data_IF_430676744129
#
_entry.id   IF_430676744129
#
_cell.length_a   1.000
_cell.length_b   1.000
_cell.length_c   1.000
_cell.angle_alpha   90.00
_cell.angle_beta   90.00
_cell.angle_gamma   90.00
#
_symmetry.space_group_name_H-M   'P 1'
#
loop_
_entity.id
_entity.type
_entity.pdbx_description
1 polymer ?
#
# COMPACT_ATOMS: atom_id res chain seq x y z
N UNK A 1 -4.14 -6.46 -3.98
CA UNK A 1 -2.32 -7.03 -3.26
C UNK A 1 -2.38 -8.27 -3.75
N UNK A 2 -1.05 -8.86 -4.04
CA UNK A 2 -0.46 -10.22 -4.22
C UNK A 2 0.79 -10.51 -3.51
N UNK A 3 0.63 -11.46 -2.73
CA UNK A 3 2.22 -11.88 -2.38
C UNK A 3 2.61 -12.81 -3.38
N UNK A 4 3.90 -12.43 -3.39
CA UNK A 4 4.51 -12.90 -4.98
C UNK A 4 5.68 -14.12 -4.60
N UNK A 5 6.33 -13.89 -3.10
CA UNK A 5 7.35 -14.97 -3.11
C UNK A 5 7.68 -14.89 -0.85
N UNK A 6 7.80 -15.69 -0.56
CA UNK A 6 8.61 -15.22 0.61
C UNK A 6 9.41 -15.99 1.22
N UNK A 7 10.90 -15.74 0.98
CA UNK A 7 12.23 -16.02 1.21
C UNK A 7 12.57 -15.64 2.89
N UNK A 8 13.81 -16.60 3.38
CA UNK A 8 14.20 -16.52 4.39
C UNK A 8 15.73 -16.62 4.33
N UNK A 9 16.46 -16.65 5.52
CA UNK A 9 18.05 -16.64 5.68
C UNK A 9 17.91 -18.12 6.48
N UNK A 10 18.48 -19.11 6.17
CA UNK A 10 18.34 -20.46 7.27
C UNK A 10 19.43 -20.07 8.42
N UNK A 11 19.17 -21.21 9.38
CA UNK A 11 20.48 -20.96 10.08
C UNK A 11 22.10 -20.88 9.93
N UNK A 12 21.95 -21.72 8.67
CA UNK A 12 23.60 -21.47 8.11
C UNK A 12 23.77 -20.59 7.50
N UNK A 13 22.54 -19.21 7.29
CA UNK A 13 23.45 -18.39 6.20
C UNK A 13 22.64 -18.01 5.16
N UNK A 14 22.48 -19.54 4.02
CA UNK A 14 21.93 -19.21 3.08
C UNK A 14 20.64 -18.87 2.72
N UNK A 15 20.19 -18.37 1.84
CA UNK A 15 19.26 -17.91 1.11
C UNK A 15 17.70 -18.80 0.73
N UNK A 16 16.83 -19.09 1.50
CA UNK A 16 16.39 -20.29 0.69
C UNK A 16 14.37 -19.11 0.47
N UNK A 17 13.92 -20.31 -0.23
CA UNK A 17 12.12 -19.85 -0.36
C UNK A 17 11.53 -20.56 0.34
N UNK A 18 10.24 -20.49 0.46
CA UNK A 18 8.96 -21.13 0.95
C UNK A 18 8.04 -21.01 0.15
N UNK A 19 7.32 -21.85 0.16
CA UNK A 19 5.87 -21.95 -0.98
C UNK A 19 4.90 -22.74 0.33
N UNK A 20 5.30 -22.81 1.85
CA UNK A 20 4.16 -23.89 2.28
C UNK A 20 3.58 -22.31 3.04
N UNK A 21 2.50 -21.87 2.64
CA UNK A 21 2.14 -21.12 3.52
C UNK A 21 0.88 -20.33 2.62
N UNK A 22 -0.39 -19.57 2.97
CA UNK A 22 -1.69 -19.70 2.39
C UNK A 22 -1.62 -18.14 2.87
N UNK A 23 -2.31 -17.10 1.74
CA UNK A 23 -2.51 -15.98 1.92
C UNK A 23 -4.11 -15.63 2.14
N UNK A 24 -4.48 -15.07 3.30
CA UNK A 24 -5.75 -14.78 3.49
C UNK A 24 -5.64 -12.69 2.97
N UNK A 25 -6.86 -12.62 2.62
CA UNK A 25 -7.14 -11.31 2.33
C UNK A 25 -8.65 -10.92 2.19
N UNK A 26 -7.95 -9.69 3.53
CA UNK A 26 -9.09 -8.96 4.26
C UNK A 26 -10.10 -7.97 3.43
N UNK A 27 -11.11 -7.71 3.47
CA UNK A 27 -11.75 -6.74 2.81
C UNK A 27 -11.37 -5.20 2.50
N UNK A 28 -9.91 -5.17 3.74
CA UNK A 28 -9.65 -3.45 3.37
C UNK A 28 -7.84 -3.76 3.03
N UNK A 29 -8.06 -5.07 1.97
CA UNK A 29 -6.98 -5.05 1.49
C UNK A 29 -5.05 -5.19 1.84
N UNK A 30 -5.41 -6.05 3.57
CA UNK A 30 -4.47 -6.25 4.38
C UNK A 30 -4.61 -7.54 4.17
N UNK A 31 -3.47 -8.59 4.25
CA UNK A 31 -2.82 -9.62 3.34
C UNK A 31 -2.39 -10.28 4.95
N UNK A 32 -2.70 -11.88 5.25
CA UNK A 32 -2.17 -12.29 6.52
C UNK A 32 -2.03 -13.77 5.54
N UNK A 33 -0.22 -13.97 5.91
CA UNK A 33 0.65 -14.87 5.63
C UNK A 33 0.29 -16.04 6.52
N UNK A 34 -0.15 -16.91 6.31
CA UNK A 34 -0.06 -18.42 6.98
C UNK A 34 0.33 -19.79 7.19
N UNK A 35 1.24 -20.05 7.51
CA UNK A 35 1.69 -21.39 7.29
C UNK A 35 0.72 -22.55 7.64
N UNK A 36 1.15 -23.14 6.10
CA UNK A 36 0.44 -24.82 6.25
C UNK A 36 0.85 -25.45 6.82
N UNK A 37 1.87 -25.29 7.76
CA UNK A 37 2.64 -26.24 8.98
C UNK A 37 3.76 -25.73 9.32
N UNK A 38 4.41 -25.92 10.01
CA UNK A 38 5.31 -25.08 11.34
C UNK A 38 6.56 -24.07 10.09
N UNK A 39 6.45 -22.97 10.71
CA UNK A 39 7.63 -22.23 9.95
C UNK A 39 9.01 -22.74 9.98
N UNK A 40 9.81 -22.61 8.63
CA UNK A 40 11.32 -22.98 8.94
C UNK A 40 11.66 -21.94 9.92
N UNK A 41 13.16 -22.75 10.14
CA UNK A 41 13.90 -22.20 11.37
C UNK A 41 14.73 -21.04 10.37
N UNK A 42 14.64 -19.72 11.13
CA UNK A 42 15.62 -18.83 10.73
C UNK A 42 16.70 -17.87 11.16
N UNK A 43 17.68 -17.66 10.59
CA UNK A 43 19.20 -17.21 11.19
C UNK A 43 17.89 -16.17 12.03
N UNK A 44 18.84 -15.84 13.38
CA UNK A 44 18.95 -14.48 14.41
C UNK A 44 19.40 -13.46 13.54
N UNK A 45 18.89 -13.08 13.11
CA UNK A 45 19.59 -11.52 12.44
C UNK A 45 18.02 -10.69 11.84
N UNK A 46 18.84 -9.23 11.26
CA UNK A 46 17.62 -8.57 10.64
C UNK A 46 17.61 -8.92 9.52
N UNK A 47 16.37 -8.62 8.75
CA UNK A 47 16.21 -9.31 7.92
C UNK A 47 16.20 -10.47 7.17
N UNK A 48 15.85 -11.09 8.16
CA UNK A 48 16.16 -13.05 7.92
C UNK A 48 15.33 -13.81 7.39
N UNK A 49 13.58 -12.91 7.22
CA UNK A 49 12.42 -12.95 6.35
C UNK A 49 12.25 -11.69 5.50
N UNK A 50 11.96 -11.88 4.24
CA UNK A 50 11.55 -11.01 3.29
C UNK A 50 10.58 -11.93 2.69
N UNK A 51 9.27 -10.93 2.56
CA UNK A 51 8.13 -11.10 1.79
C UNK A 51 7.94 -10.04 0.58
N UNK A 52 8.13 -10.42 -0.62
CA UNK A 52 8.15 -9.61 -1.94
C UNK A 52 6.35 -9.75 -2.13
N UNK A 53 5.42 -8.39 -2.16
CA UNK A 53 4.06 -8.36 -2.54
C UNK A 53 4.18 -7.20 -3.76
N UNK A 54 2.80 -7.49 -4.60
CA UNK A 54 2.43 -6.22 -4.98
C UNK A 54 1.28 -5.81 -4.34
N UNK A 55 1.28 -4.40 -4.29
CA UNK A 55 0.08 -3.69 -3.83
C UNK A 55 -0.16 -2.31 -4.34
N UNK A 56 -1.66 -2.34 -4.68
CA UNK A 56 -2.23 -1.08 -5.30
C UNK A 56 -3.13 -2.35 -6.48
N UNK A 57 -4.28 -0.89 -6.37
CA UNK A 57 -5.45 -1.43 -7.46
C UNK A 57 -5.60 -0.42 -8.16
N UNK A 58 -6.34 -0.38 -9.07
CA UNK A 58 -7.06 0.83 -9.88
C UNK A 58 -7.83 1.32 -8.93
N UNK A 59 -7.18 3.05 -8.76
CA UNK A 59 -8.01 4.21 -8.12
C UNK A 59 -9.72 4.22 -8.02
N UNK A 60 -10.42 3.93 -7.31
CA UNK A 60 -11.70 4.46 -7.17
C UNK A 60 -12.03 5.65 -8.03
N UNK A 61 -12.90 5.39 -8.56
CA UNK A 61 -13.93 6.86 -9.45
C UNK A 61 -13.63 8.19 -9.02
N UNK A 62 -14.06 8.25 -7.59
CA UNK A 62 -14.06 9.26 -6.81
C UNK A 62 -12.43 10.15 -6.49
N UNK A 63 -11.80 9.02 -6.08
CA UNK A 63 -9.89 9.30 -5.92
C UNK A 63 -9.92 9.91 -7.31
N UNK A 64 -10.15 9.32 -8.50
CA UNK A 64 -9.75 9.87 -9.83
C UNK A 64 -10.62 11.87 -10.09
N UNK A 65 -11.25 11.87 -9.73
CA UNK A 65 -12.17 12.65 -10.22
C UNK A 65 -11.47 13.58 -9.01
N UNK A 66 -10.82 13.34 -7.35
CA UNK A 66 -10.98 13.85 -6.78
C UNK A 66 -8.79 14.62 -7.37
N UNK A 67 -8.28 13.98 -8.06
CA UNK A 67 -7.08 14.11 -9.12
C UNK A 67 -7.35 15.72 -10.05
N UNK A 68 -8.51 15.10 -10.88
CA UNK A 68 -8.83 15.79 -11.85
C UNK A 68 -9.18 17.32 -11.61
N UNK A 69 -10.15 17.83 -10.36
CA UNK A 69 -10.43 18.45 -10.01
C UNK A 69 -9.26 19.25 -9.45
N UNK A 70 -8.05 18.93 -8.14
CA UNK A 70 -7.15 18.90 -8.10
C UNK A 70 -6.13 19.66 -9.59
N UNK A 71 -5.78 18.75 -10.73
CA UNK A 71 -5.22 19.26 -11.77
C UNK A 71 -5.94 20.79 -12.15
N UNK A 72 -6.96 20.69 -12.08
CA UNK A 72 -7.87 21.59 -12.68
C UNK A 72 -7.24 22.79 -12.11
N UNK A 73 -7.49 22.68 -10.80
CA UNK A 73 -7.62 23.86 -9.50
C UNK A 73 -6.07 24.54 -9.92
N UNK A 74 -5.04 23.57 -9.86
CA UNK A 74 -3.49 24.04 -10.18
C UNK A 74 -3.45 24.65 -11.81
N UNK A 75 -4.18 23.90 -12.42
CA UNK A 75 -3.72 24.35 -13.99
C UNK A 75 -4.29 26.01 -13.94
N UNK A 76 -5.55 26.34 -13.23
CA UNK A 76 -6.39 27.78 -13.22
C UNK A 76 -5.67 28.75 -12.54
N UNK A 77 -4.86 28.05 -11.27
CA UNK A 77 -4.35 29.05 -10.28
C UNK A 77 -2.69 28.29 -9.99
N UNK A 78 -1.60 29.14 -11.42
CA UNK A 78 -0.24 28.20 -11.62
C UNK A 78 0.15 29.26 -10.50
N UNK A 79 0.23 30.22 -9.78
CA UNK A 79 1.28 31.03 -9.04
C UNK A 79 0.91 30.29 -7.61
N UNK A 80 2.15 29.71 -7.15
CA UNK A 80 1.64 29.19 -5.54
C UNK A 80 1.99 30.56 -4.89
N UNK A 81 2.33 31.56 -4.79
CA UNK A 81 2.44 32.43 -4.31
C UNK A 81 1.90 33.85 -4.96
N UNK A 82 0.99 34.43 -3.99
CA UNK A 82 0.56 35.68 -4.36
C UNK A 82 -0.92 35.62 -3.44
N UNK A 83 -1.01 37.24 -3.71
CA UNK A 83 -2.47 37.65 -3.18
C UNK A 83 -3.71 36.67 -3.19
N UNK A 84 -3.08 36.08 -4.19
CA UNK A 84 -4.75 35.55 -5.09
C UNK A 84 -4.76 34.05 -5.05
N UNK A 85 -4.28 33.51 -3.95
CA UNK A 85 -4.33 32.22 -3.94
C UNK A 85 -5.49 31.60 -3.24
N UNK A 86 -6.09 30.60 -4.09
CA UNK A 86 -7.42 30.39 -3.99
C UNK A 86 -7.30 28.56 -3.62
N UNK A 87 -8.06 28.93 -2.54
CA UNK A 87 -8.14 27.46 -1.42
C UNK A 87 -8.57 26.19 -2.80
N UNK A 88 -7.62 25.11 -1.96
CA UNK A 88 -8.43 24.15 -2.58
C UNK A 88 -9.74 23.86 -2.59
N UNK A 89 -10.51 23.07 -3.47
CA UNK A 89 -11.89 23.18 -3.56
C UNK A 89 -12.64 22.11 -2.27
N UNK A 90 -13.35 22.59 -1.53
CA UNK A 90 -13.66 21.27 -0.66
C UNK A 90 -13.94 19.93 -1.03
N UNK A 91 -14.78 20.21 -2.11
CA UNK A 91 -14.85 18.52 -2.93
C UNK A 91 -14.09 18.16 -3.09
N UNK A 92 -13.13 18.16 -2.84
CA UNK A 92 -11.57 17.49 -3.37
C UNK A 92 -11.46 16.74 -1.94
N UNK A 93 -11.24 17.03 -0.85
CA UNK A 93 -11.30 16.64 0.20
C UNK A 93 -12.53 15.87 1.00
N UNK A 94 -13.57 16.04 -0.03
CA UNK A 94 -14.64 15.32 0.21
C UNK A 94 -14.94 14.01 -0.04
N UNK A 95 -14.56 13.92 -1.16
CA UNK A 95 -13.84 12.44 -2.36
C UNK A 95 -13.30 11.72 -1.71
N UNK A 96 -11.81 12.60 -1.42
CA UNK A 96 -11.07 11.35 -0.60
C UNK A 96 -11.16 11.16 1.02
N UNK A 97 -11.95 11.72 1.40
CA UNK A 97 -12.06 11.09 2.83
C UNK A 97 -13.00 10.28 3.00
N UNK A 98 -13.61 9.64 1.94
CA UNK A 98 -14.58 8.62 1.94
C UNK A 98 -13.52 7.49 1.46
N UNK A 99 -12.41 7.78 1.48
CA UNK A 99 -11.52 6.61 0.96
C UNK A 99 -10.11 6.66 2.04
N UNK A 100 -9.94 7.69 3.02
CA UNK A 100 -9.71 7.53 4.48
C UNK A 100 -9.34 6.58 4.76
N UNK A 101 -8.41 5.58 5.28
CA UNK A 101 -8.08 4.20 6.33
C UNK A 101 -8.12 5.04 7.82
N UNK A 102 -9.20 4.91 8.32
CA UNK A 102 -9.10 5.08 9.70
C UNK A 102 -8.69 3.94 10.51
N UNK A 103 -7.23 3.68 11.19
CA UNK A 103 -6.47 3.07 11.62
C UNK A 103 -7.27 2.72 12.82
N UNK A 104 -7.73 1.66 13.46
CA UNK A 104 -8.05 1.37 14.60
C UNK A 104 -7.13 0.62 15.21
#
# INVERSE_FOLDING_TARGET
TSVTSVGFTDPAGAPQATTDYEVDLDQYGRAWIIPTGAWPATMTTVNAVRVQFVAGDTPPDDVRRALLLLTQHYYENRAATGEDVKPIPLGVFDLLNLHRRMFV
#
